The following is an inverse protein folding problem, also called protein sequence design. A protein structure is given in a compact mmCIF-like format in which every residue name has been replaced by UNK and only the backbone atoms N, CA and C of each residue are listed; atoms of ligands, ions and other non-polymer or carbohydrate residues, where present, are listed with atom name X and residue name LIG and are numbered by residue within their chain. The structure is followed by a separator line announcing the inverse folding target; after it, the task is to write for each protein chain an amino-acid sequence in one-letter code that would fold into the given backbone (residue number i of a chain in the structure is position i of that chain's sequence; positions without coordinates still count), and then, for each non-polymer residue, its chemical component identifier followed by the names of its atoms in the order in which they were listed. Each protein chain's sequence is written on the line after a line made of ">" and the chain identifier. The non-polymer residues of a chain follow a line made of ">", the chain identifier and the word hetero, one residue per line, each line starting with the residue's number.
data_IF_687026276155
#
_entry.id   IF_687026276155
#
_cell.length_a   1.000
_cell.length_b   1.000
_cell.length_c   1.000
_cell.angle_alpha   90.00
_cell.angle_beta   90.00
_cell.angle_gamma   90.00
#
_symmetry.space_group_name_H-M   'P 1'
#
loop_
_entity.id
_entity.type
_entity.pdbx_description
1 polymer ?
#
# COMPACT_ATOMS: atom_id res chain seq x y z
N UNK A 1 5.98 -2.79 20.42
CA UNK A 1 4.93 -2.51 19.10
C UNK A 1 4.99 -0.83 18.75
N UNK A 2 4.73 0.21 19.13
CA UNK A 2 5.17 1.60 18.95
C UNK A 2 6.18 2.21 17.96
N UNK A 3 6.96 1.20 18.68
CA UNK A 3 8.64 1.25 17.52
C UNK A 3 8.48 0.72 16.35
N UNK A 4 8.24 -0.51 16.18
CA UNK A 4 8.39 -1.43 15.10
C UNK A 4 7.33 -0.77 14.21
N UNK A 5 5.81 -0.46 14.62
CA UNK A 5 4.89 -0.18 13.51
C UNK A 5 5.60 1.41 12.95
N UNK A 6 6.13 2.18 13.70
CA UNK A 6 6.48 3.07 13.66
C UNK A 6 8.16 3.31 13.17
N UNK A 7 8.46 2.30 12.58
CA UNK A 7 10.02 2.02 11.68
C UNK A 7 9.54 1.83 10.54
N UNK A 8 8.29 1.03 10.46
CA UNK A 8 8.09 0.24 9.09
C UNK A 8 7.70 1.20 8.50
N UNK A 9 6.89 2.38 8.76
CA UNK A 9 5.45 3.67 8.73
C UNK A 9 6.76 3.99 6.86
N UNK A 10 7.27 4.67 7.35
CA UNK A 10 8.26 5.01 6.52
C UNK A 10 8.55 3.99 5.16
N UNK A 11 9.14 2.98 5.39
CA UNK A 11 9.21 2.21 4.83
C UNK A 11 7.94 1.23 3.65
N UNK A 12 7.56 1.31 4.27
CA UNK A 12 5.60 1.29 3.08
C UNK A 12 5.64 2.22 2.55
N UNK A 13 5.27 3.46 3.13
CA UNK A 13 5.51 4.35 2.43
C UNK A 13 6.48 4.89 1.11
N UNK A 14 7.39 4.65 1.34
CA UNK A 14 8.37 5.08 0.07
C UNK A 14 8.21 3.74 -0.77
N UNK A 15 8.18 2.54 -0.68
CA UNK A 15 7.68 1.45 -1.20
C UNK A 15 6.28 1.45 -1.92
N UNK A 16 5.47 2.32 -1.33
CA UNK A 16 4.17 2.69 -1.98
C UNK A 16 4.55 3.92 -2.94
N UNK A 17 5.27 4.70 -2.60
CA UNK A 17 5.49 5.55 -3.69
C UNK A 17 6.39 5.59 -4.98
N UNK A 18 7.45 4.08 -4.64
CA UNK A 18 7.80 3.56 -5.99
C UNK A 18 7.26 2.68 -6.62
N UNK A 19 6.55 2.30 -6.07
CA UNK A 19 5.19 1.35 -6.69
C UNK A 19 4.48 2.65 -7.63
N UNK A 20 3.68 3.35 -7.27
CA UNK A 20 3.54 4.47 -8.12
C UNK A 20 4.21 5.03 -9.04
N UNK A 21 5.41 5.16 -8.93
CA UNK A 21 7.26 5.67 -10.00
C UNK A 21 6.81 4.35 -11.23
N UNK A 22 6.52 3.23 -10.49
CA UNK A 22 6.81 1.78 -11.25
C UNK A 22 5.61 1.82 -12.32
N UNK A 23 4.25 1.90 -11.66
CA UNK A 23 3.22 1.68 -12.45
C UNK A 23 3.54 2.81 -13.52
N UNK A 24 3.26 4.20 -13.04
CA UNK A 24 3.49 5.22 -14.26
C UNK A 24 4.46 5.05 -15.41
N UNK A 25 6.04 4.81 -14.88
CA UNK A 25 6.54 4.10 -15.79
C UNK A 25 6.20 3.15 -16.81
N UNK A 26 5.40 2.07 -16.79
CA UNK A 26 5.03 1.35 -17.15
C UNK A 26 3.64 1.63 -18.42
N UNK A 27 2.69 2.49 -17.77
CA UNK A 27 1.66 3.36 -18.35
C UNK A 27 2.28 4.19 -19.32
N UNK A 28 3.54 5.15 -19.43
CA UNK A 28 3.96 5.82 -20.29
C UNK A 28 4.79 4.94 -21.44
N UNK A 29 5.54 4.15 -20.84
CA UNK A 29 6.17 3.28 -22.05
C UNK A 29 5.86 2.51 -22.30
N UNK A 30 4.56 2.12 -22.41
CA UNK A 30 3.49 0.87 -22.70
C UNK A 30 4.15 -0.53 -22.74
N UNK A 31 5.44 -0.67 -21.72
CA UNK A 31 6.32 -1.40 -21.83
C UNK A 31 5.20 -2.65 -21.00
N UNK A 32 5.03 -3.64 -21.61
CA UNK A 32 4.97 -4.74 -20.65
C UNK A 32 6.06 -5.69 -19.91
N UNK A 33 6.46 -4.39 -19.50
CA UNK A 33 7.89 -5.03 -17.80
C UNK A 33 7.36 -5.75 -17.01
N UNK A 34 7.79 -7.53 -16.97
CA UNK A 34 7.54 -8.30 -15.94
C UNK A 34 6.90 -7.74 -14.91
N UNK A 35 5.93 -8.14 -14.03
CA UNK A 35 5.57 -7.59 -12.88
C UNK A 35 6.44 -8.71 -12.06
N UNK A 36 7.29 -8.09 -11.87
CA UNK A 36 8.78 -9.06 -10.77
C UNK A 36 7.83 -9.24 -9.62
N UNK A 37 7.65 -10.72 -9.78
CA UNK A 37 6.70 -11.50 -8.70
C UNK A 37 7.34 -11.40 -7.35
N UNK A 38 8.70 -11.51 -7.19
CA UNK A 38 9.04 -11.90 -6.04
C UNK A 38 9.33 -10.42 -5.32
N UNK A 39 9.23 -8.77 -5.52
CA UNK A 39 9.17 -7.70 -5.43
C UNK A 39 7.61 -7.17 -5.28
N UNK A 40 7.10 -7.45 -5.64
CA UNK A 40 5.46 -7.50 -5.63
C UNK A 40 4.86 -8.33 -4.22
N UNK A 41 5.42 -9.45 -4.31
CA UNK A 41 4.96 -10.44 -3.00
C UNK A 41 5.28 -9.82 -1.77
N UNK A 42 6.80 -9.32 -1.64
CA UNK A 42 7.54 -8.25 -0.60
C UNK A 42 7.07 -7.34 -0.10
N UNK A 43 6.69 -6.30 -1.05
CA UNK A 43 5.73 -5.20 -0.97
C UNK A 43 4.37 -5.37 -0.79
N UNK A 44 3.83 -6.40 -0.70
CA UNK A 44 2.11 -6.21 -0.69
C UNK A 44 2.43 -7.22 0.89
N UNK A 45 3.18 -8.08 1.23
CA UNK A 45 3.84 -8.45 2.53
C UNK A 45 4.36 -7.66 3.57
N UNK A 46 4.54 -6.72 3.38
CA UNK A 46 4.74 -5.13 4.18
C UNK A 46 4.01 -4.61 4.28
N UNK A 47 3.30 -4.30 3.19
CA UNK A 47 2.17 -3.47 3.38
C UNK A 47 0.75 -4.31 4.51
N UNK A 48 0.84 -5.43 4.19
CA UNK A 48 -0.46 -6.00 4.97
C UNK A 48 0.28 -6.05 6.66
N UNK A 49 1.69 -6.30 6.55
CA UNK A 49 2.07 -6.48 7.89
C UNK A 49 1.70 -5.07 8.63
N UNK A 50 1.95 -4.50 8.06
CA UNK A 50 1.60 -3.03 8.66
C UNK A 50 0.79 -2.60 9.18
N UNK A 51 -0.89 -3.12 8.59
CA UNK A 51 -1.84 -2.39 8.23
C UNK A 51 -2.19 -3.99 9.87
N UNK A 52 -1.68 -4.96 9.72
CA UNK A 52 -1.94 -5.68 11.29
C UNK A 52 -1.29 -5.14 11.90
N UNK A 53 -0.33 -4.58 11.91
CA UNK A 53 0.30 -4.27 13.29
C UNK A 53 -0.33 -3.06 13.94
N UNK A 54 -0.69 -2.20 12.88
CA UNK A 54 -1.85 -1.44 13.20
C UNK A 54 -2.71 -1.16 13.92
N UNK A 55 -3.38 -2.71 13.19
CA UNK A 55 -4.89 -3.83 13.77
C UNK A 55 -4.33 -3.91 15.73
N UNK A 56 -3.29 -4.33 15.48
CA UNK A 56 -2.61 -5.16 17.14
C UNK A 56 -2.93 -3.55 17.70
N UNK A 57 -1.82 -3.25 17.56
CA UNK A 57 -1.78 -1.40 18.48
C UNK A 57 -3.40 -1.00 18.55
N UNK A 58 -4.09 -1.09 18.17
CA UNK A 58 -5.48 -0.44 18.08
C UNK A 58 -5.99 -1.46 19.13
N UNK A 59 -5.94 -3.10 19.38
CA UNK A 59 -6.29 -3.91 20.21
C UNK A 59 -5.83 -3.59 21.79
N UNK A 60 -4.55 -3.29 21.28
CA UNK A 60 -3.85 -3.26 22.83
C UNK A 60 -3.56 -2.16 23.39
N UNK A 61 -4.37 -1.25 22.81
CA UNK A 61 -3.33 -0.03 23.26
C UNK A 61 -5.13 0.73 23.57
N UNK A 62 -5.92 0.84 22.52
CA UNK A 62 -7.33 1.17 22.62
C UNK A 62 -7.81 2.63 21.91
N UNK A 63 -8.24 3.30 21.43
CA UNK A 63 -8.56 4.44 20.46
C UNK A 63 -8.33 5.27 21.17
N UNK A 64 -8.06 5.83 22.55
CA UNK A 64 -7.33 6.76 22.96
C UNK A 64 -6.42 7.17 22.95
N UNK A 65 -5.10 6.04 22.53
CA UNK A 65 -4.21 6.72 21.58
C UNK A 65 -4.18 6.17 19.79
N UNK A 66 -5.10 5.47 19.58
CA UNK A 66 -4.60 5.25 17.90
C UNK A 66 -6.17 5.66 17.42
N UNK A 67 -6.65 6.39 16.50
CA UNK A 67 -7.63 6.55 15.88
C UNK A 67 -8.43 5.40 15.02
N UNK A 68 -9.63 5.54 15.04
CA UNK A 68 -10.45 4.24 14.40
C UNK A 68 -9.80 4.23 12.78
N UNK A 69 -10.02 5.71 12.62
CA UNK A 69 -9.93 6.06 10.77
C UNK A 69 -8.17 5.71 10.38
N UNK A 70 -6.97 5.61 11.74
CA UNK A 70 -6.05 4.70 10.71
C UNK A 70 -5.99 3.55 10.13
N UNK A 71 -6.20 2.20 11.06
CA UNK A 71 -6.73 1.25 10.45
C UNK A 71 -7.40 1.03 9.57
N UNK A 72 -8.65 1.60 9.11
CA UNK A 72 -9.72 1.82 8.36
C UNK A 72 -8.88 2.38 6.63
N UNK A 73 -7.99 3.17 6.97
CA UNK A 73 -7.71 3.60 6.15
C UNK A 73 -6.71 2.77 5.39
N UNK A 74 -5.52 1.95 6.04
CA UNK A 74 -4.99 1.29 6.06
C UNK A 74 -5.18 -0.01 5.39
N UNK A 75 -6.74 -0.42 5.69
CA UNK A 75 -6.99 -1.74 5.53
C UNK A 75 -7.22 -1.38 3.66
N UNK A 76 -8.03 -0.22 3.41
CA UNK A 76 -8.67 0.22 2.08
C UNK A 76 -7.29 0.36 1.05
N UNK A 77 -5.98 0.72 1.92
CA UNK A 77 -4.94 0.94 0.93
C UNK A 77 -4.94 -0.55 0.63
N UNK A 78 -4.88 -1.15 1.41
CA UNK A 78 -4.38 -2.44 1.29
C UNK A 78 -4.75 -3.37 0.27
N UNK A 79 -6.34 -3.35 0.54
CA UNK A 79 -7.52 -3.91 -1.03
C UNK A 79 -7.47 -3.09 -2.34
N UNK A 80 -6.91 -1.70 -2.40
CA UNK A 80 -6.71 -1.43 -3.33
C UNK A 80 -5.26 -1.21 -3.99
N UNK A 81 -4.07 -1.74 -3.31
CA UNK A 81 -2.84 -2.50 -3.68
C UNK A 81 -3.29 -3.44 -4.21
N UNK A 82 -3.60 -4.55 -3.56
CA UNK A 82 -4.06 -5.83 -4.06
C UNK A 82 -5.03 -6.18 -5.50
N UNK A 83 -6.24 -4.85 -5.55
CA UNK A 83 -6.50 -4.69 -6.97
C UNK A 83 -5.77 -4.59 -7.95
N UNK A 84 -4.85 -3.53 -7.56
CA UNK A 84 -4.14 -3.08 -8.35
C UNK A 84 -3.00 -4.12 -9.10
N UNK A 85 -2.71 -4.62 -8.19
CA UNK A 85 -1.95 -5.78 -8.36
C UNK A 85 -2.10 -7.07 -9.74
N UNK A 86 -3.47 -7.33 -9.18
CA UNK A 86 -4.38 -8.33 -9.82
C UNK A 86 -4.78 -7.63 -10.90
N UNK A 87 -5.01 -6.62 -11.13
CA UNK A 87 -5.55 -6.19 -12.43
C UNK A 87 -4.36 -5.82 -13.43
N UNK A 88 -3.48 -5.31 -12.74
CA UNK A 88 -1.85 -5.50 -13.64
C UNK A 88 -1.26 -6.59 -14.24
N UNK A 89 -2.12 -7.78 -13.77
CA UNK A 89 -1.52 -9.59 -14.06
C UNK A 89 -2.19 -9.63 -15.43
N UNK A 90 -3.27 -9.06 -15.65
CA UNK A 90 -4.19 -9.62 -16.90
C UNK A 90 -4.01 -8.61 -17.88
N UNK A 91 -3.76 -9.42 -19.27
CA UNK A 91 -3.04 -8.41 -20.50
C UNK A 91 -3.96 -7.41 -20.83
N UNK A 92 -5.31 -7.82 -20.66
CA UNK A 92 -6.64 -6.45 -21.26
C UNK A 92 -6.80 -5.96 -20.66
N UNK A 93 -6.04 -5.32 -19.71
CA UNK A 93 -6.43 -4.48 -18.26
C UNK A 93 -5.54 -3.11 -19.23
N UNK A 94 -6.03 -1.98 -19.28
CA UNK A 94 -6.12 -0.80 -19.39
C UNK A 94 -4.43 -0.44 -18.61
N UNK A 95 -3.19 -0.31 -18.99
CA UNK A 95 -2.43 0.51 -17.96
C UNK A 95 -2.52 1.36 -16.89
N UNK A 96 -3.67 2.54 -17.35
CA UNK A 96 -3.69 3.49 -16.54
C UNK A 96 -4.90 3.03 -15.20
N UNK A 97 -5.26 1.88 -15.21
CA UNK A 97 -5.64 1.04 -14.20
C UNK A 97 -5.09 0.76 -12.80
N UNK A 98 -4.14 -0.04 -13.47
CA UNK A 98 -3.12 -0.56 -11.98
C UNK A 98 -2.29 0.65 -11.36
N UNK A 99 -1.52 1.66 -12.35
CA UNK A 99 -1.60 2.95 -12.00
C UNK A 99 -2.50 4.12 -11.16
N UNK A 100 -3.73 3.99 -11.37
CA UNK A 100 -4.67 4.74 -10.68
C UNK A 100 -4.99 4.15 -9.39
N UNK A 101 -4.98 3.17 -9.42
CA UNK A 101 -4.80 2.03 -8.10
C UNK A 101 -3.71 2.45 -7.26
N UNK A 102 -2.07 2.49 -7.88
CA UNK A 102 -1.64 2.63 -7.26
C UNK A 102 -1.61 4.06 -6.78
N UNK A 103 -1.59 5.15 -7.24
CA UNK A 103 -1.85 6.53 -6.89
C UNK A 103 -2.85 6.69 -5.72
N UNK A 104 -4.59 5.88 -6.03
CA UNK A 104 -5.87 5.76 -4.90
C UNK A 104 -4.88 5.22 -3.33
N UNK A 105 -3.97 4.04 -3.61
CA UNK A 105 -3.79 3.50 -2.37
C UNK A 105 -2.40 4.25 -1.88
N UNK A 106 -1.39 5.36 -2.28
CA UNK A 106 -0.53 6.22 -2.24
C UNK A 106 -1.29 7.09 -1.38
N UNK A 107 -2.23 7.26 -1.75
CA UNK A 107 -3.24 8.70 -1.07
C UNK A 107 -3.81 8.62 -0.13
N UNK A 108 -4.37 7.49 0.11
CA UNK A 108 -4.79 6.09 1.58
C UNK A 108 -3.91 6.46 2.44
N UNK A 109 -3.05 5.40 2.40
CA UNK A 109 -1.36 5.88 3.00
C UNK A 109 -1.03 7.06 3.33
N UNK A 110 -1.08 8.28 2.74
CA UNK A 110 -0.70 9.48 3.05
C UNK A 110 -1.83 9.82 3.84
N UNK A 111 -3.02 9.88 3.85
CA UNK A 111 -4.09 10.54 4.66
C UNK A 111 -4.26 9.60 6.01
N UNK A 112 -3.44 8.39 5.93
CA UNK A 112 -3.08 7.62 7.33
C UNK A 112 -2.35 8.24 8.42
N UNK A 113 -1.46 9.02 7.31
CA UNK A 113 -0.02 9.58 7.75
C UNK A 113 0.15 11.67 8.17
N UNK A 114 0.52 12.14 9.30
CA UNK A 114 0.74 10.90 10.57
C UNK A 114 -0.59 11.32 11.53
N UNK A 115 -1.07 10.05 11.72
CA UNK A 115 -2.23 9.45 13.19
C UNK A 115 -1.35 9.78 14.12
N UNK A 116 -1.15 10.36 15.62
CA UNK A 116 -0.58 10.30 16.40
C UNK A 116 -0.25 8.99 17.01
#
# INVERSE_FOLDING_TARGET
>A
MTQVHGFLGPIVFVMNVLRVIWTGYRMFTGRALPAERPLTGLYLGLFDLQAFLGLILLATVGTRAVSLLHPVLMLLAAVVAHMGVARGRKPDTPAAVPFALAVISTILVAAAYPSP
#
